data_IF_169913206792
#
_entry.id   IF_169913206792
#
_cell.length_a   1.000
_cell.length_b   1.000
_cell.length_c   1.000
_cell.angle_alpha   90.00
_cell.angle_beta   90.00
_cell.angle_gamma   90.00
#
_symmetry.space_group_name_H-M   'P 1'
#
loop_
_entity.id
_entity.type
_entity.pdbx_description
1 polymer ?
#
# COMPACT_ATOMS: atom_id res chain seq x y z
N UNK A 1 14.81 -13.39 23.46
CA UNK A 1 14.80 -11.29 23.26
C UNK A 1 14.64 -11.07 21.63
N UNK A 2 13.61 -10.32 21.26
CA UNK A 2 13.23 -10.18 20.18
C UNK A 2 13.86 -9.38 19.38
N UNK A 3 14.58 -9.24 18.21
CA UNK A 3 15.00 -8.41 17.27
C UNK A 3 14.33 -7.59 17.04
N UNK A 4 14.86 -6.21 17.02
CA UNK A 4 14.32 -4.46 17.03
C UNK A 4 13.75 -5.07 15.42
N UNK A 5 13.10 -3.98 14.70
CA UNK A 5 12.57 -4.43 13.38
C UNK A 5 13.75 -2.96 12.88
N UNK A 6 13.98 -3.51 11.34
CA UNK A 6 15.11 -2.74 10.87
C UNK A 6 14.94 -0.89 10.85
N UNK A 7 15.75 -0.07 11.09
CA UNK A 7 15.56 1.18 11.05
C UNK A 7 15.45 1.55 9.53
N UNK A 8 15.95 0.90 8.40
CA UNK A 8 16.09 1.35 7.14
C UNK A 8 15.30 0.27 6.46
N UNK A 9 14.80 0.86 5.86
CA UNK A 9 13.80 0.16 4.64
C UNK A 9 13.94 0.64 3.13
N UNK A 10 15.48 0.14 2.70
CA UNK A 10 15.45 0.83 1.23
C UNK A 10 14.31 0.41 0.02
N UNK A 11 14.35 1.17 -0.85
CA UNK A 11 13.47 0.60 -2.16
C UNK A 11 13.88 -0.24 -2.71
N UNK A 12 15.14 -0.38 -2.95
CA UNK A 12 15.90 -1.38 -4.04
C UNK A 12 15.41 -2.88 -2.94
N UNK A 13 15.23 -3.01 -1.76
CA UNK A 13 15.24 -4.19 -1.30
C UNK A 13 13.75 -4.29 -1.22
N UNK A 14 12.77 -3.30 -1.26
CA UNK A 14 11.47 -3.42 -1.44
C UNK A 14 10.92 -4.10 -2.75
N UNK A 15 11.79 -3.04 -4.07
CA UNK A 15 11.53 -4.07 -5.30
C UNK A 15 12.17 -5.07 -5.61
N UNK A 16 13.09 -5.46 -5.17
CA UNK A 16 13.50 -7.19 -5.05
C UNK A 16 12.95 -7.99 -4.26
N UNK A 17 12.00 -8.09 -3.28
CA UNK A 17 11.14 -8.68 -2.54
C UNK A 17 9.63 -9.23 -3.11
N UNK A 18 9.69 -10.51 -2.83
CA UNK A 18 8.49 -11.44 -4.24
C UNK A 18 7.46 -11.06 -2.87
N UNK A 19 6.25 -11.01 -3.55
CA UNK A 19 5.07 -11.27 -2.99
C UNK A 19 4.83 -11.98 -1.71
N UNK A 20 4.12 -11.78 -0.94
CA UNK A 20 4.43 -12.47 0.12
C UNK A 20 3.00 -13.72 -0.39
N UNK A 21 3.56 -15.25 -0.21
CA UNK A 21 2.64 -16.05 -0.34
C UNK A 21 1.17 -16.21 0.01
N UNK A 22 0.21 -15.67 -1.12
CA UNK A 22 -1.47 -15.70 -1.38
C UNK A 22 -1.68 -14.19 -1.41
N UNK A 23 -0.74 -13.17 -1.63
CA UNK A 23 -0.75 -11.81 -1.08
C UNK A 23 -0.51 -11.06 -2.59
N UNK A 24 -0.73 -9.49 -2.81
CA UNK A 24 -0.80 -9.09 -4.25
C UNK A 24 0.40 -8.41 -3.86
N UNK A 25 1.36 -8.20 -2.45
CA UNK A 25 2.08 -7.50 -2.05
C UNK A 25 3.00 -8.48 -1.23
N UNK A 26 4.41 -7.42 -1.43
CA UNK A 26 5.76 -7.82 -0.59
C UNK A 26 5.29 -7.58 0.78
N UNK A 27 5.63 -8.05 1.87
CA UNK A 27 5.65 -7.57 3.21
C UNK A 27 6.84 -7.56 3.97
N UNK A 28 7.64 -6.19 4.24
CA UNK A 28 8.86 -5.81 4.39
C UNK A 28 8.97 -5.59 6.01
N UNK A 29 7.89 -5.57 6.78
CA UNK A 29 8.02 -5.10 7.84
C UNK A 29 6.43 -5.34 8.49
N UNK A 30 6.65 -6.01 9.81
CA UNK A 30 5.38 -6.00 10.94
C UNK A 30 5.49 -5.63 12.36
N UNK A 31 5.23 -4.64 12.78
CA UNK A 31 5.11 -4.18 14.02
C UNK A 31 3.99 -3.82 14.45
N UNK A 32 3.55 -4.68 15.53
CA UNK A 32 2.29 -4.95 15.88
C UNK A 32 1.10 -4.90 15.29
N UNK A 33 0.27 -4.10 15.01
CA UNK A 33 -1.08 -4.13 14.03
C UNK A 33 -0.77 -2.95 12.58
N UNK A 34 0.69 -2.33 12.64
CA UNK A 34 1.45 -1.96 11.67
C UNK A 34 2.09 -2.79 10.80
N UNK A 35 1.89 -2.78 9.76
CA UNK A 35 2.59 -3.34 8.41
C UNK A 35 3.15 -2.92 7.83
N UNK A 36 4.02 -2.80 6.63
CA UNK A 36 4.74 -2.44 5.50
C UNK A 36 4.67 -3.08 4.70
N UNK A 37 4.28 -2.90 3.40
CA UNK A 37 4.38 -3.37 2.54
C UNK A 37 5.11 -2.62 0.70
N UNK A 38 4.37 -3.90 -0.08
CA UNK A 38 5.12 -2.49 -1.49
C UNK A 38 4.59 -3.67 -2.28
N UNK A 39 3.83 -2.73 -3.09
CA UNK A 39 2.56 -3.33 -4.06
C UNK A 39 2.73 -2.38 -5.65
N UNK A 40 2.78 -3.58 -6.93
CA UNK A 40 3.09 -3.65 -8.14
C UNK A 40 1.85 -3.77 -8.28
N UNK A 41 1.06 -2.38 -8.86
CA UNK A 41 -0.15 -2.65 -8.81
C UNK A 41 -0.51 -3.22 -10.43
N UNK A 42 -1.19 -3.99 -10.32
CA UNK A 42 -1.81 -4.55 -11.96
C UNK A 42 -2.74 -3.70 -12.37
N UNK A 43 -2.81 -3.46 -13.80
CA UNK A 43 -3.52 -2.89 -14.59
C UNK A 43 -4.39 -3.91 -15.51
N UNK A 44 -5.85 -4.07 -14.99
CA UNK A 44 -6.53 -3.17 -13.83
C UNK A 44 -6.53 -4.19 -12.59
N UNK A 45 -6.13 -2.87 -11.73
CA UNK A 45 -6.01 -3.17 -10.10
C UNK A 45 -7.31 -3.81 -9.82
N UNK A 46 -6.65 -4.95 -9.56
CA UNK A 46 -8.14 -6.07 -8.78
C UNK A 46 -8.45 -5.95 -7.15
N UNK A 47 -8.19 -4.73 -6.65
CA UNK A 47 -8.16 -4.69 -5.18
C UNK A 47 -9.07 -5.07 -4.82
N UNK A 48 -9.55 -5.10 -3.64
CA UNK A 48 -11.26 -5.37 -2.70
C UNK A 48 -10.73 -4.62 -1.19
N UNK A 49 -12.04 -4.03 -0.68
CA UNK A 49 -12.08 -3.11 0.01
C UNK A 49 -10.69 -4.53 1.51
N UNK A 50 -10.07 -3.31 2.02
CA UNK A 50 -9.24 -3.83 3.33
C UNK A 50 -10.01 -3.52 4.33
N UNK A 51 -9.77 -4.66 5.66
CA UNK A 51 -10.40 -4.31 7.26
C UNK A 51 -9.71 -3.44 7.67
N UNK A 52 -8.42 -3.19 7.75
CA UNK A 52 -7.80 -2.00 8.43
C UNK A 52 -7.48 -0.41 7.62
N UNK A 53 -7.11 0.67 8.43
CA UNK A 53 -7.34 1.49 7.22
C UNK A 53 -5.45 1.73 6.71
N UNK A 54 -4.94 2.40 5.75
CA UNK A 54 -4.58 2.05 4.85
C UNK A 54 -3.73 3.64 4.23
N UNK A 55 -2.62 3.64 4.47
CA UNK A 55 -1.88 4.78 3.72
C UNK A 55 -1.31 4.28 2.67
N UNK A 56 -1.42 4.82 1.34
CA UNK A 56 -0.21 4.94 0.51
C UNK A 56 1.01 6.01 -0.02
N UNK A 57 1.66 5.53 -0.25
CA UNK A 57 3.22 6.85 -0.25
C UNK A 57 3.59 5.89 -1.96
N UNK A 58 3.13 6.77 -2.63
CA UNK A 58 4.01 6.61 -4.26
C UNK A 58 5.05 6.28 -4.47
N UNK A 59 6.13 5.25 -4.49
CA UNK A 59 7.15 4.83 -4.83
C UNK A 59 7.96 5.36 -6.02
N UNK A 60 7.41 4.91 -7.59
CA UNK A 60 7.43 5.56 -8.43
C UNK A 60 6.30 5.67 -9.53
N UNK A 61 6.43 6.43 -10.73
CA UNK A 61 5.67 6.46 -11.33
C UNK A 61 4.59 7.68 -10.94
N UNK A 62 3.37 7.48 -12.11
CA UNK A 62 2.27 8.28 -11.64
C UNK A 62 1.21 7.37 -11.94
N UNK A 63 -0.24 7.90 -11.58
CA UNK A 63 -1.69 7.32 -12.17
C UNK A 63 -2.37 7.90 -11.75
N UNK A 64 -3.40 7.44 -11.56
CA UNK A 64 -5.20 7.91 -10.96
C UNK A 64 -5.62 7.18 -9.53
N UNK A 65 -5.81 7.63 -8.84
CA UNK A 65 -6.23 6.59 -7.27
C UNK A 65 -7.91 6.80 -7.14
N UNK A 66 -8.65 5.92 -7.28
CA UNK A 66 -10.05 5.94 -7.01
C UNK A 66 -10.52 5.58 -6.07
N UNK A 67 -11.03 6.39 -5.13
CA UNK A 67 -11.50 6.29 -3.62
C UNK A 67 -13.08 6.72 -3.79
N UNK A 68 -13.73 5.54 -3.38
CA UNK A 68 -15.35 5.40 -3.25
C UNK A 68 -16.02 6.43 -4.50
N UNK A 69 -15.28 6.34 -5.74
CA UNK A 69 -15.50 6.97 -6.95
C UNK A 69 -14.94 8.36 -7.00
N UNK A 70 -14.35 8.76 -5.98
CA UNK A 70 -13.33 10.19 -6.60
C UNK A 70 -12.00 9.70 -6.94
N UNK A 71 -12.25 9.98 -8.33
CA UNK A 71 -10.66 9.71 -8.95
C UNK A 71 -9.85 11.39 -8.58
N UNK A 72 -8.37 11.08 -8.37
CA UNK A 72 -7.33 12.10 -7.73
C UNK A 72 -6.13 11.29 -8.52
N UNK A 73 -5.27 12.53 -9.19
CA UNK A 73 -3.99 12.45 -9.87
C UNK A 73 -3.38 11.93 -8.53
N UNK A 74 -2.04 11.02 -8.75
CA UNK A 74 -1.24 10.71 -7.97
C UNK A 74 -0.03 10.92 -8.69
N UNK A 75 1.63 10.97 -8.00
CA UNK A 75 2.93 11.00 -8.80
C UNK A 75 3.55 10.25 -7.91
N UNK A 76 5.01 10.24 -7.72
CA UNK A 76 6.32 9.62 -6.66
C UNK A 76 6.10 10.60 -5.50
N UNK A 77 5.95 10.53 -4.55
CA UNK A 77 5.84 10.93 -3.34
C UNK A 77 4.55 11.42 -2.44
N UNK A 78 3.98 11.09 -3.26
CA UNK A 78 2.23 11.35 -3.01
C UNK A 78 2.01 10.77 -1.81
N UNK A 79 1.28 11.12 -1.06
CA UNK A 79 0.51 10.02 0.08
C UNK A 79 -1.26 10.05 -0.37
N UNK A 80 -2.39 8.65 -0.10
CA UNK A 80 -3.12 8.19 -0.29
C UNK A 80 -3.84 7.62 0.64
N UNK A 81 -4.76 8.38 1.30
CA UNK A 81 -5.37 7.40 2.16
C UNK A 81 -6.80 6.57 2.09
N UNK A 82 -7.18 5.55 2.57
CA UNK A 82 -8.03 4.45 2.45
C UNK A 82 -8.47 4.08 3.92
N UNK A 83 -9.31 4.73 4.44
CA UNK A 83 -10.32 3.71 6.06
C UNK A 83 -10.61 2.57 5.08
N UNK A 84 -10.49 1.66 6.08
CA UNK A 84 -11.13 0.32 6.46
C UNK A 84 -12.55 0.24 5.76
N UNK A 85 -12.58 -0.39 4.95
CA UNK A 85 -13.76 -0.49 4.25
C UNK A 85 -14.43 -0.17 3.13
N UNK A 86 -13.14 1.11 2.73
CA UNK A 86 -13.90 1.68 1.51
C UNK A 86 -13.21 1.57 0.61
N UNK A 87 -13.92 1.40 -0.48
CA UNK A 87 -13.75 0.85 -2.12
C UNK A 87 -12.74 2.45 -2.84
N UNK A 88 -11.41 1.04 -3.16
CA UNK A 88 -10.38 1.91 -3.35
C UNK A 88 -9.59 1.13 -4.85
N UNK A 89 -9.24 2.07 -5.56
CA UNK A 89 -7.82 0.76 -6.62
C UNK A 89 -7.22 2.45 -7.46
N UNK A 90 -6.10 2.14 -7.44
CA UNK A 90 -5.43 2.42 -8.66
C UNK A 90 -5.71 2.25 -10.32
N UNK A 91 -5.53 3.16 -11.28
CA UNK A 91 -6.10 2.97 -12.22
C UNK A 91 -5.63 4.17 -13.38
N UNK A 92 -5.60 3.49 -14.78
CA UNK A 92 -4.58 4.12 -15.83
C UNK A 92 -2.87 4.43 -15.41
N UNK A 93 -2.10 3.77 -14.49
CA UNK A 93 -0.88 3.88 -13.95
C UNK A 93 0.00 3.55 -14.86
N UNK A 94 1.39 4.40 -15.06
CA UNK A 94 2.29 4.41 -15.97
C UNK A 94 3.20 2.50 -15.47
N UNK A 95 3.99 2.61 -16.55
CA UNK A 95 4.49 1.15 -16.15
C UNK A 95 5.55 1.67 -15.04
N UNK A 96 5.63 0.65 -14.35
CA UNK A 96 5.99 0.39 -13.46
C UNK A 96 5.62 0.94 -12.28
N UNK A 97 4.61 1.75 -11.97
CA UNK A 97 4.07 2.03 -11.03
C UNK A 97 4.14 1.10 -10.06
N UNK A 98 4.35 1.69 -8.67
CA UNK A 98 4.57 0.94 -7.10
C UNK A 98 4.63 2.36 -6.13
N UNK A 99 3.99 1.42 -5.33
CA UNK A 99 3.26 1.70 -3.19
C UNK A 99 3.87 1.52 -2.57
N UNK A 100 4.28 1.83 -1.67
CA UNK A 100 4.44 1.97 -0.28
C UNK A 100 3.03 1.51 -0.11
N UNK A 101 2.65 0.46 0.66
CA UNK A 101 1.42 0.11 1.72
C UNK A 101 1.44 0.20 2.92
N UNK A 102 1.28 1.25 4.04
CA UNK A 102 0.95 0.59 5.16
C UNK A 102 -0.23 0.61 6.01
N UNK A 103 -0.25 -0.35 6.93
CA UNK A 103 -1.60 -0.86 7.40
C UNK A 103 -1.45 -0.89 8.79
N UNK A 104 -2.47 -0.17 9.44
CA UNK A 104 -2.34 -0.22 10.73
C UNK A 104 -3.92 -0.36 11.99
N UNK A 105 -3.78 -0.48 13.43
CA UNK A 105 -5.31 -0.51 14.08
C UNK A 105 -5.78 -1.31 13.82
N UNK A 106 -7.17 -1.30 14.43
CA UNK A 106 -7.85 -2.92 14.54
C UNK A 106 -8.74 -2.60 13.42
N UNK A 107 -9.43 -4.37 13.22
CA UNK A 107 -10.06 -4.38 12.26
C UNK A 107 -11.26 -3.58 12.44
N UNK A 108 -11.77 -3.18 11.47
CA UNK A 108 -13.01 -2.43 11.23
C UNK A 108 -12.87 -0.58 11.02
N UNK A 109 -10.90 -0.73 11.12
CA UNK A 109 -10.72 0.85 11.55
C UNK A 109 -10.86 1.62 12.42
N UNK A 110 -10.05 2.63 12.51
CA UNK A 110 -9.73 3.74 14.23
C UNK A 110 -11.09 4.16 14.01
N UNK A 111 -11.52 4.52 14.73
CA UNK A 111 -12.36 5.89 15.02
C UNK A 111 -11.99 7.31 14.93
N UNK A 112 -12.80 8.06 14.48
CA UNK A 112 -11.93 9.60 14.15
C UNK A 112 -12.16 10.20 15.55
#
# INVERSE_FOLDING_TARGET
>A
MTALPPALIPLALAQASPNEPGRASALLLRHGSFSLRYYVAPMPDPQTPHDQDELYVVATGHGWFNRAGERVACATGDALFAAAGVDHRFEDCSPGFAVWVMFWGPPGGETA
#
